data_IF_473068151046
#
_entry.id   IF_473068151046
#
_cell.length_a   1.000
_cell.length_b   1.000
_cell.length_c   1.000
_cell.angle_alpha   90.00
_cell.angle_beta   90.00
_cell.angle_gamma   90.00
#
_symmetry.space_group_name_H-M   'P 1'
#
loop_
_entity.id
_entity.type
_entity.pdbx_description
1 polymer ?
#
# COMPACT_ATOMS: atom_id res chain seq x y z
N UNK A 1 -10.71 0.92 0.61
CA UNK A 1 -9.74 0.97 -0.24
C UNK A 1 -9.32 0.36 -1.69
N UNK A 2 -8.95 0.92 -2.43
CA UNK A 2 -8.44 0.28 -4.04
C UNK A 2 -7.74 0.00 -4.44
N UNK A 3 -6.72 -0.97 -4.48
CA UNK A 3 -5.69 -1.47 -4.81
C UNK A 3 -5.55 -1.76 -6.71
N UNK A 4 -5.01 -1.34 -7.69
CA UNK A 4 -5.02 -1.60 -8.95
C UNK A 4 -3.73 -2.59 -9.37
N UNK A 5 -3.34 -3.55 -9.89
CA UNK A 5 -2.53 -4.15 -10.76
C UNK A 5 -2.22 -2.76 -11.69
N UNK A 6 -0.31 -3.06 -11.51
CA UNK A 6 0.32 -1.40 -12.42
C UNK A 6 0.84 -2.08 -13.66
N UNK A 7 0.87 -3.24 -13.25
CA UNK A 7 2.28 -4.33 -14.14
C UNK A 7 3.40 -4.76 -13.32
N UNK A 8 4.43 -5.34 -13.63
CA UNK A 8 5.54 -5.70 -13.42
C UNK A 8 5.32 -6.05 -11.66
N UNK A 9 4.43 -6.90 -11.10
CA UNK A 9 3.88 -7.00 -9.67
C UNK A 9 3.82 -6.14 -8.81
N UNK A 10 3.32 -5.02 -9.18
CA UNK A 10 3.58 -3.88 -8.70
C UNK A 10 1.57 -3.35 -9.27
N UNK A 11 1.57 -3.07 -7.82
CA UNK A 11 -0.06 -2.14 -7.53
C UNK A 11 -0.06 -0.65 -7.31
N UNK A 12 -0.89 0.12 -7.28
CA UNK A 12 -1.27 1.13 -6.93
C UNK A 12 -2.88 1.64 -6.91
N UNK A 13 -3.02 2.80 -6.02
CA UNK A 13 -4.08 3.12 -5.76
C UNK A 13 -4.66 3.27 -4.55
N UNK A 14 -5.82 3.45 -3.45
CA UNK A 14 -6.04 4.12 -2.04
C UNK A 14 -5.92 2.86 -0.96
N UNK A 15 -5.39 2.87 0.18
CA UNK A 15 -5.51 1.91 0.82
C UNK A 15 -6.22 2.90 2.07
N UNK A 16 -7.20 2.28 2.69
CA UNK A 16 -8.27 2.44 3.69
C UNK A 16 -7.85 2.14 5.18
N UNK A 17 -7.34 3.12 5.90
CA UNK A 17 -6.91 2.18 7.46
C UNK A 17 -8.53 2.58 8.11
N UNK A 18 -8.85 0.67 7.99
CA UNK A 18 -10.13 1.65 9.06
C UNK A 18 -10.56 1.79 10.50
N UNK A 19 -9.13 1.39 10.91
CA UNK A 19 -8.48 1.72 12.71
C UNK A 19 -9.23 3.58 12.70
N UNK A 20 -8.96 4.40 11.53
CA UNK A 20 -8.46 5.39 11.80
C UNK A 20 -9.51 6.31 10.50
N UNK A 21 -10.27 5.46 10.12
CA UNK A 21 -10.89 6.48 9.18
C UNK A 21 -10.77 7.20 7.91
N UNK A 22 -8.86 6.98 7.87
CA UNK A 22 -8.11 7.34 6.43
C UNK A 22 -7.95 6.73 5.54
N UNK A 23 -7.83 7.61 4.43
CA UNK A 23 -7.35 7.30 3.00
C UNK A 23 -6.16 7.65 2.75
N UNK A 24 -5.22 6.54 1.97
CA UNK A 24 -3.93 6.86 2.41
C UNK A 24 -3.55 6.56 0.24
N UNK A 25 -2.60 7.36 -0.17
CA UNK A 25 -2.03 7.07 -1.41
C UNK A 25 -1.28 6.28 -1.66
N UNK A 26 -1.28 5.09 -1.51
CA UNK A 26 -0.35 3.72 -1.58
C UNK A 26 -0.21 3.03 -2.38
N UNK A 27 1.03 2.33 -2.51
CA UNK A 27 1.94 1.62 -3.65
C UNK A 27 2.20 -0.04 -3.02
N UNK A 28 2.10 -0.84 -3.63
CA UNK A 28 2.65 -2.10 -3.31
C UNK A 28 3.38 -3.09 -4.15
N UNK A 29 4.80 -3.22 -4.22
CA UNK A 29 5.23 -4.25 -4.88
C UNK A 29 5.18 -5.60 -4.44
N UNK A 30 4.62 -6.90 -4.77
CA UNK A 30 5.43 -8.38 -4.32
C UNK A 30 6.68 -8.65 -5.41
N UNK A 31 7.26 -9.31 -4.45
CA UNK A 31 8.73 -10.01 -4.60
C UNK A 31 8.64 -11.22 -4.18
N UNK A 32 8.55 -12.29 -5.17
CA UNK A 32 8.29 -13.68 -4.78
C UNK A 32 7.24 -14.02 -3.98
N UNK A 33 7.41 -14.15 -2.49
CA UNK A 33 6.44 -14.36 -0.98
C UNK A 33 6.32 -12.96 -0.82
N UNK A 34 7.27 -12.21 -0.53
CA UNK A 34 7.17 -10.94 0.00
C UNK A 34 6.23 -9.13 -0.61
N UNK A 35 5.48 -8.98 0.11
CA UNK A 35 4.53 -7.96 -0.64
C UNK A 35 5.30 -6.33 0.27
N UNK A 36 5.69 -5.35 -0.28
CA UNK A 36 6.05 -4.46 0.17
C UNK A 36 5.13 -3.52 0.13
N UNK A 37 4.23 -3.03 0.94
CA UNK A 37 3.45 -2.05 0.59
C UNK A 37 3.99 -0.71 1.45
N UNK A 38 3.76 0.39 0.71
CA UNK A 38 4.20 2.00 1.28
C UNK A 38 2.75 2.60 0.99
N UNK A 39 2.47 3.72 1.76
CA UNK A 39 1.01 4.69 1.41
C UNK A 39 1.49 5.91 2.36
N UNK A 40 1.06 7.24 1.51
CA UNK A 40 1.43 8.40 2.46
C UNK A 40 -0.26 8.84 2.55
N UNK A 41 -0.62 9.73 3.76
CA UNK A 41 -1.88 10.19 4.15
C UNK A 41 -2.38 11.74 2.98
N UNK A 42 -3.05 11.64 2.28
CA UNK A 42 -3.34 12.76 1.68
C UNK A 42 -3.01 14.14 2.49
N UNK A 43 -2.09 14.80 1.56
CA UNK A 43 -1.17 15.59 1.63
C UNK A 43 0.50 15.51 2.67
N UNK A 44 0.68 13.89 2.58
CA UNK A 44 2.05 13.42 1.95
C UNK A 44 3.07 13.66 3.30
N UNK A 45 2.38 13.96 4.64
CA UNK A 45 3.16 14.16 6.57
C UNK A 45 2.90 13.15 6.57
N UNK A 46 2.14 11.58 6.63
CA UNK A 46 2.60 10.62 6.71
C UNK A 46 2.12 9.55 6.34
N UNK A 47 3.69 8.93 6.05
CA UNK A 47 4.00 7.84 5.19
C UNK A 47 4.20 6.56 6.10
N UNK A 48 3.66 5.76 5.81
CA UNK A 48 3.69 4.13 6.57
C UNK A 48 4.27 3.04 4.84
N UNK A 49 5.12 2.39 5.49
CA UNK A 49 5.38 1.01 4.90
C UNK A 49 5.36 0.19 5.44
N UNK A 50 5.27 -0.63 4.97
CA UNK A 50 5.14 -2.40 6.03
C UNK A 50 5.46 -3.53 4.86
N UNK A 51 5.64 -4.35 5.25
CA UNK A 51 6.42 -5.51 4.21
C UNK A 51 6.05 -6.80 5.06
N UNK A 52 5.04 -7.51 4.09
CA UNK A 52 4.10 -8.94 4.67
C UNK A 52 5.12 -10.07 3.98
N UNK A 53 5.09 -10.83 4.67
CA UNK A 53 5.73 -12.18 4.66
C UNK A 53 4.58 -12.68 4.03
N UNK A 54 4.82 -13.79 3.36
CA UNK A 54 3.61 -14.77 2.90
C UNK A 54 4.55 -16.05 4.17
N UNK A 55 3.54 -16.49 4.86
CA UNK A 55 4.18 -17.64 5.83
C UNK A 55 3.79 -18.87 4.54
#
# INVERSE_FOLDING_TARGET
>A
GSLKATGDNKYAGNITDPANDKTYSGKATLSGTSLKMSGCVLGGLICKSQTWHKL
#
